data_IF_293889651763
#
_entry.id   IF_293889651763
#
_cell.length_a   1.000
_cell.length_b   1.000
_cell.length_c   1.000
_cell.angle_alpha   90.00
_cell.angle_beta   90.00
_cell.angle_gamma   90.00
#
_symmetry.space_group_name_H-M   'P 1'
#
loop_
_entity.id
_entity.type
_entity.pdbx_description
1 polymer ?
#
# COMPACT_ATOMS: atom_id res chain seq x y z
N UNK A 1 11.14 -18.18 -10.13
CA UNK A 1 11.05 -17.74 -8.85
C UNK A 1 11.40 -16.20 -8.84
N UNK A 2 12.49 -16.25 -9.63
CA UNK A 2 12.38 -14.47 -9.74
C UNK A 2 11.40 -13.46 -10.92
N UNK A 3 10.88 -14.18 -11.71
CA UNK A 3 9.98 -13.71 -12.92
C UNK A 3 8.44 -13.72 -12.01
N UNK A 4 8.50 -14.58 -11.01
CA UNK A 4 6.82 -14.34 -10.19
C UNK A 4 6.93 -13.48 -9.15
N UNK A 5 8.16 -13.18 -8.54
CA UNK A 5 8.36 -12.03 -7.71
C UNK A 5 8.45 -10.56 -8.23
N UNK A 6 8.94 -10.53 -9.36
CA UNK A 6 8.46 -9.68 -10.72
C UNK A 6 7.35 -8.88 -10.43
N UNK A 7 6.79 -10.01 -11.36
CA UNK A 7 5.18 -10.21 -12.00
C UNK A 7 3.96 -9.84 -10.61
N UNK A 8 4.34 -10.26 -9.23
CA UNK A 8 4.18 -9.57 -7.66
C UNK A 8 4.39 -8.47 -7.37
N UNK A 9 5.31 -8.09 -7.49
CA UNK A 9 5.98 -6.76 -7.20
C UNK A 9 5.34 -5.83 -8.48
N UNK A 10 5.10 -6.13 -9.53
CA UNK A 10 4.22 -5.09 -10.38
C UNK A 10 2.64 -4.75 -10.42
N UNK A 11 2.16 -6.07 -10.13
CA UNK A 11 0.80 -6.11 -9.63
C UNK A 11 0.48 -5.48 -8.23
N UNK A 12 1.73 -5.22 -7.63
CA UNK A 12 1.05 -4.46 -5.88
C UNK A 12 1.30 -3.28 -6.40
N UNK A 13 2.54 -2.94 -7.17
CA UNK A 13 2.67 -1.59 -8.01
C UNK A 13 0.95 -0.94 -8.35
N UNK A 14 0.58 -1.60 -9.46
CA UNK A 14 -0.65 -1.06 -10.16
C UNK A 14 -1.58 -0.89 -9.01
N UNK A 15 -2.10 -1.94 -8.14
CA UNK A 15 -3.28 -1.15 -6.87
C UNK A 15 -2.40 -0.06 -6.12
N UNK A 16 -1.49 -0.36 -5.40
CA UNK A 16 -1.48 0.94 -4.86
C UNK A 16 -1.71 2.28 -5.60
N UNK A 17 -1.00 2.53 -6.89
CA UNK A 17 -1.23 3.42 -7.89
C UNK A 17 -3.09 3.87 -8.28
N UNK A 18 -3.21 2.30 -8.48
CA UNK A 18 -5.16 2.81 -8.58
C UNK A 18 -5.27 2.95 -7.70
N UNK A 19 -5.42 2.67 -6.52
CA UNK A 19 -5.99 2.78 -4.85
C UNK A 19 -5.79 4.54 -4.68
N UNK A 20 -4.53 4.88 -4.69
CA UNK A 20 -4.13 6.50 -5.04
C UNK A 20 -5.10 7.31 -5.86
N UNK A 21 -5.08 6.96 -7.04
CA UNK A 21 -6.34 7.09 -8.43
C UNK A 21 -7.74 7.10 -7.49
N UNK A 22 -8.51 5.92 -7.08
CA UNK A 22 -9.70 6.13 -6.28
C UNK A 22 -9.46 7.10 -5.08
N UNK A 23 -8.81 7.29 -4.27
CA UNK A 23 -9.04 8.12 -3.67
C UNK A 23 -8.89 9.45 -3.85
N UNK A 24 -7.91 10.02 -4.71
CA UNK A 24 -8.32 11.28 -5.52
C UNK A 24 -9.64 11.72 -6.23
N UNK A 25 -9.53 10.87 -6.95
CA UNK A 25 -10.94 10.96 -7.60
C UNK A 25 -12.77 11.31 -6.49
N UNK A 26 -12.67 10.17 -5.67
CA UNK A 26 -13.35 10.26 -4.34
C UNK A 26 -13.35 11.98 -3.72
N UNK A 27 -12.14 11.64 -3.26
CA UNK A 27 -11.80 13.24 -2.60
C UNK A 27 -12.51 14.20 -3.73
N UNK A 28 -12.21 14.69 -5.08
CA UNK A 28 -12.38 15.14 -6.06
C UNK A 28 -14.07 15.55 -6.28
N UNK A 29 -15.07 14.22 -6.40
CA UNK A 29 -16.60 13.69 -6.48
C UNK A 29 -16.99 14.41 -5.64
N UNK A 30 -16.65 13.71 -4.03
CA UNK A 30 -17.47 13.92 -2.81
C UNK A 30 -16.93 14.79 -1.60
N UNK A 31 -15.81 15.81 -1.94
CA UNK A 31 -14.93 16.14 -0.98
C UNK A 31 -15.04 15.59 0.13
N UNK A 32 -15.33 14.24 0.46
CA UNK A 32 -14.88 13.29 1.46
C UNK A 32 -13.33 12.63 2.01
N UNK A 33 -12.79 12.86 3.13
CA UNK A 33 -11.54 11.82 2.91
C UNK A 33 -11.56 10.47 2.32
N UNK A 34 -10.71 9.93 1.56
CA UNK A 34 -10.89 8.94 1.41
C UNK A 34 -10.22 7.65 1.74
N UNK A 35 -10.22 7.59 3.35
CA UNK A 35 -9.40 7.08 4.24
C UNK A 35 -9.10 5.54 3.84
N UNK A 36 -10.06 4.74 3.30
CA UNK A 36 -10.56 3.09 3.05
C UNK A 36 -9.73 3.31 1.85
N UNK A 37 -9.70 3.87 0.26
CA UNK A 37 -9.13 3.57 -0.39
C UNK A 37 -7.07 3.82 -0.15
N UNK A 38 -6.96 5.03 0.22
CA UNK A 38 -5.29 4.91 0.97
C UNK A 38 -4.94 3.90 1.36
N UNK A 39 -5.99 3.61 2.80
CA UNK A 39 -5.29 2.47 3.67
C UNK A 39 -5.07 1.32 2.66
N UNK A 40 -5.63 0.91 1.59
CA UNK A 40 -5.83 -0.14 0.83
C UNK A 40 -4.78 0.03 0.11
N UNK A 41 -3.84 1.35 -0.37
CA UNK A 41 -3.19 1.63 -1.30
C UNK A 41 -1.40 1.25 -0.44
N UNK A 42 -1.99 1.80 0.99
CA UNK A 42 -0.69 1.62 1.90
C UNK A 42 0.29 0.19 2.04
N UNK A 43 -1.33 -0.66 2.60
CA UNK A 43 -1.01 -2.33 2.86
C UNK A 43 -0.52 -2.81 1.31
N UNK A 44 -1.26 -2.19 0.04
CA UNK A 44 -0.21 -2.95 -1.43
C UNK A 44 1.06 -2.57 -1.35
N UNK A 45 1.03 -1.25 -0.75
CA UNK A 45 2.54 -1.05 -0.76
C UNK A 45 3.69 -1.88 0.25
N UNK A 46 2.89 -2.08 1.11
CA UNK A 46 3.45 -2.83 2.28
C UNK A 46 4.54 -4.10 1.38
N UNK A 47 3.17 -4.72 0.81
CA UNK A 47 3.18 -6.05 0.00
C UNK A 47 4.29 -5.91 -1.26
N UNK A 48 4.89 -4.57 -1.62
CA UNK A 48 6.19 -4.92 -2.52
C UNK A 48 7.10 -4.78 -1.44
N UNK A 49 7.66 -3.77 -0.54
CA UNK A 49 8.58 -4.09 0.25
C UNK A 49 8.59 -5.63 0.46
N UNK A 50 7.22 -6.49 0.61
CA UNK A 50 7.78 -7.74 1.37
C UNK A 50 8.27 -8.46 0.20
N UNK A 51 7.79 -8.71 -0.55
CA UNK A 51 8.09 -9.46 -2.17
C UNK A 51 9.07 -9.10 -2.16
N UNK A 52 9.89 -7.87 -2.74
CA UNK A 52 10.99 -7.85 -3.20
C UNK A 52 11.91 -7.54 -2.14
N UNK A 53 12.03 -8.05 -0.51
CA UNK A 53 12.84 -8.50 -0.18
C UNK A 53 12.97 -10.14 -0.40
N UNK A 54 11.83 -10.67 -0.35
CA UNK A 54 11.94 -12.09 -0.59
C UNK A 54 12.34 -12.59 -1.97
N UNK A 55 12.40 -11.72 -2.75
CA UNK A 55 13.24 -11.99 -4.48
C UNK A 55 14.40 -11.42 -4.43
N UNK A 56 14.71 -10.60 -2.96
CA UNK A 56 16.73 -10.29 -2.87
C UNK A 56 16.92 -9.16 -3.61
N UNK A 57 15.93 -7.97 -3.83
CA UNK A 57 15.95 -6.85 -4.75
C UNK A 57 16.21 -6.44 -3.67
N UNK A 58 15.93 -6.07 -2.73
CA UNK A 58 15.88 -5.07 -1.40
C UNK A 58 16.91 -5.83 -0.25
N UNK A 59 17.65 -4.94 0.30
CA UNK A 59 18.25 -5.06 1.69
C UNK A 59 17.11 -5.08 2.77
N UNK A 60 16.99 -6.22 3.06
CA UNK A 60 16.51 -7.04 4.35
C UNK A 60 15.97 -5.86 5.70
N UNK A 61 16.56 -5.41 5.98
CA UNK A 61 16.56 -4.24 7.10
C UNK A 61 15.61 -3.47 6.74
N UNK A 62 15.92 -2.41 5.36
CA UNK A 62 15.18 -1.50 5.11
C UNK A 62 13.90 -1.84 4.19
N UNK A 63 13.64 -3.03 3.61
CA UNK A 63 12.53 -3.55 3.35
C UNK A 63 11.40 -4.01 4.39
N UNK A 64 11.88 -4.32 5.15
CA UNK A 64 11.12 -4.59 6.91
C UNK A 64 10.78 -3.26 7.59
N UNK A 65 11.57 -2.53 7.35
CA UNK A 65 11.24 -0.82 8.00
C UNK A 65 10.05 -0.58 7.05
N UNK A 66 10.19 -0.44 5.62
CA UNK A 66 9.26 0.35 4.65
C UNK A 66 8.41 -0.93 5.10
N UNK A 67 8.43 -2.10 5.14
CA UNK A 67 6.88 -2.62 5.14
C UNK A 67 6.21 -2.43 6.57
N UNK A 68 6.69 -2.07 7.43
CA UNK A 68 6.17 -1.91 8.64
C UNK A 68 5.72 -0.71 8.95
N UNK A 69 6.50 0.34 8.23
CA UNK A 69 5.92 1.45 8.30
C UNK A 69 4.57 1.71 7.47
N UNK A 70 5.07 1.82 6.42
CA UNK A 70 3.28 1.05 5.42
C UNK A 70 1.93 0.44 5.91
N UNK A 71 2.21 -0.55 6.89
CA UNK A 71 1.16 -1.28 7.83
C UNK A 71 0.97 -0.45 8.44
N UNK A 72 1.72 0.01 9.32
CA UNK A 72 1.35 1.41 10.47
C UNK A 72 0.59 2.25 9.83
N UNK A 73 0.68 3.11 8.63
CA UNK A 73 -0.07 4.02 7.57
C UNK A 73 -1.50 3.36 7.78
N UNK A 74 -1.39 2.42 6.89
CA UNK A 74 -2.66 1.61 6.75
C UNK A 74 -3.90 1.51 7.91
N UNK A 75 -2.88 1.02 9.15
CA UNK A 75 -3.84 0.69 10.50
C UNK A 75 -4.16 2.18 10.86
N UNK A 76 -3.42 3.03 10.71
CA UNK A 76 -3.85 4.77 11.06
C UNK A 76 -4.80 5.12 10.35
N UNK A 77 -4.91 5.02 9.29
CA UNK A 77 -6.10 5.47 8.41
C UNK A 77 -7.46 4.48 8.46
N UNK A 78 -7.36 2.86 8.71
CA UNK A 78 -8.34 2.27 8.91
C UNK A 78 -9.39 2.79 10.40
N UNK A 79 -7.93 2.95 11.24
CA UNK A 79 -8.68 3.38 12.77
C UNK A 79 -9.00 5.01 12.88
N UNK A 80 -8.68 5.63 11.85
CA UNK A 80 -9.20 7.32 11.49
C UNK A 80 -10.77 7.12 11.06
N UNK A 81 -10.77 5.99 9.63
CA UNK A 81 -11.90 5.77 9.02
C UNK A 81 -12.72 4.96 10.27
N UNK A 82 -12.70 4.07 10.88
CA UNK A 82 -13.59 3.74 12.05
C UNK A 82 -13.89 4.76 13.27
N UNK A 83 -13.23 5.20 13.14
CA UNK A 83 -13.67 6.73 14.36
C UNK A 83 -14.84 7.85 13.83
N UNK A 84 -14.43 8.01 12.13
CA UNK A 84 -15.49 9.02 11.59
C UNK A 84 -16.70 8.10 11.32
N UNK A 85 -16.95 6.62 11.52
CA UNK A 85 -18.24 6.39 11.76
C UNK A 85 -19.15 6.43 12.66
#
# INVERSE_FOLDING_TARGET
>A
MVESVVVGVGLLVVVTVAGIGVAAWRFAATGERPLLPLAGAAAAFAGVFTLGQIGGYFRPLRATAMAALSVLAALTLVVMWARER
#
